data_IF_792859487851
#
_entry.id   IF_792859487851
#
_cell.length_a   1.000
_cell.length_b   1.000
_cell.length_c   1.000
_cell.angle_alpha   90.00
_cell.angle_beta   90.00
_cell.angle_gamma   90.00
#
_symmetry.space_group_name_H-M   'P 1'
#
loop_
_entity.id
_entity.type
_entity.pdbx_description
1 polymer ?
#
# COMPACT_ATOMS: atom_id res chain seq x y z
N UNK A 1 -12.58 33.41 32.18
CA UNK A 1 -13.51 34.28 32.14
C UNK A 1 -14.39 34.12 30.52
N UNK A 2 -15.19 33.04 30.05
CA UNK A 2 -15.89 32.84 28.71
C UNK A 2 -17.54 33.25 28.93
N UNK A 3 -17.83 34.82 28.82
CA UNK A 3 -19.32 34.80 28.58
C UNK A 3 -19.86 34.57 27.06
N UNK A 4 -20.57 33.31 27.73
CA UNK A 4 -21.49 33.11 26.20
C UNK A 4 -22.38 33.97 26.03
N UNK A 5 -22.04 35.14 25.16
CA UNK A 5 -23.46 35.65 24.72
C UNK A 5 -24.49 34.94 23.40
N UNK A 6 -25.72 34.17 23.85
CA UNK A 6 -26.84 34.03 22.76
C UNK A 6 -27.67 35.37 22.49
N UNK A 7 -27.74 35.42 21.08
CA UNK A 7 -28.65 36.83 20.96
C UNK A 7 -30.33 36.53 21.16
N UNK A 8 -30.76 36.74 21.41
CA UNK A 8 -32.64 36.79 21.55
C UNK A 8 -32.71 36.52 23.21
N UNK A 9 -31.89 36.06 24.26
CA UNK A 9 -32.37 35.37 25.61
C UNK A 9 -32.13 36.08 26.45
N UNK A 10 -33.08 36.79 27.37
CA UNK A 10 -33.31 37.81 28.58
C UNK A 10 -31.93 36.73 29.39
N UNK A 11 -30.89 37.61 29.71
CA UNK A 11 -30.02 37.60 30.63
C UNK A 11 -30.33 37.08 32.43
N UNK A 12 -31.58 37.01 32.34
CA UNK A 12 -31.82 36.78 33.64
C UNK A 12 -32.16 35.16 33.78
N UNK A 13 -32.20 34.46 32.54
CA UNK A 13 -32.51 33.31 32.46
C UNK A 13 -31.20 31.97 32.66
N UNK A 14 -30.15 33.27 32.42
CA UNK A 14 -28.70 31.87 32.91
C UNK A 14 -28.52 31.77 33.63
N UNK A 15 -28.59 32.89 34.80
CA UNK A 15 -28.35 32.60 36.20
C UNK A 15 -28.93 31.99 37.28
N UNK A 16 -30.57 31.33 36.92
CA UNK A 16 -31.24 30.89 37.63
C UNK A 16 -31.41 29.52 37.23
N UNK A 17 -30.44 28.75 36.02
CA UNK A 17 -30.47 27.12 36.12
C UNK A 17 -29.45 26.66 35.99
N UNK A 18 -29.09 26.08 36.96
CA UNK A 18 -28.02 25.05 37.46
C UNK A 18 -27.75 24.03 36.54
N UNK A 19 -28.94 23.57 36.25
CA UNK A 19 -28.62 22.14 35.33
C UNK A 19 -28.17 22.88 33.68
N UNK A 20 -28.83 23.69 33.08
CA UNK A 20 -28.42 24.28 32.09
C UNK A 20 -26.89 24.27 31.68
N UNK A 21 -26.44 24.49 32.29
CA UNK A 21 -24.48 24.74 32.15
C UNK A 21 -23.98 23.17 32.48
N UNK A 22 -24.93 22.57 33.41
CA UNK A 22 -24.09 20.78 33.58
C UNK A 22 -24.85 20.01 32.07
N UNK A 23 -25.66 20.40 31.26
CA UNK A 23 -26.50 19.41 30.55
C UNK A 23 -25.19 20.02 29.34
N UNK A 24 -24.82 21.60 29.08
CA UNK A 24 -24.04 21.49 27.60
C UNK A 24 -22.39 20.94 28.12
N UNK A 25 -22.08 21.49 29.23
CA UNK A 25 -21.00 21.05 29.77
C UNK A 25 -20.74 19.32 29.47
N UNK A 26 -21.69 18.53 29.84
CA UNK A 26 -22.02 17.28 29.52
C UNK A 26 -21.82 16.98 28.02
N UNK A 27 -22.92 17.60 27.37
CA UNK A 27 -22.83 17.39 25.84
C UNK A 27 -21.89 17.41 25.50
N UNK A 28 -20.82 18.64 25.41
CA UNK A 28 -19.82 19.12 24.84
C UNK A 28 -18.69 17.77 25.34
N UNK A 29 -18.61 17.05 26.41
CA UNK A 29 -17.77 16.32 27.08
C UNK A 29 -17.75 14.81 26.34
N UNK A 30 -19.31 14.80 26.25
CA UNK A 30 -19.78 12.95 25.71
C UNK A 30 -19.43 12.90 24.13
N UNK A 31 -19.78 14.39 23.41
CA UNK A 31 -19.03 14.75 21.42
C UNK A 31 -17.60 14.88 22.07
N UNK A 32 -17.06 15.23 22.73
CA UNK A 32 -15.28 15.14 22.43
C UNK A 32 -14.94 14.18 23.25
N UNK A 33 -15.49 13.30 23.76
CA UNK A 33 -15.07 11.80 24.33
C UNK A 33 -15.21 10.72 22.80
N UNK A 34 -16.86 11.23 22.73
CA UNK A 34 -17.09 10.25 21.47
C UNK A 34 -16.70 10.61 19.66
N UNK A 35 -15.57 11.75 20.02
CA UNK A 35 -14.62 11.99 18.57
C UNK A 35 -13.31 11.65 19.24
N UNK A 36 -12.90 11.72 20.23
CA UNK A 36 -11.99 11.05 20.74
C UNK A 36 -11.46 9.06 20.66
N UNK A 37 -13.05 9.08 21.26
CA UNK A 37 -13.06 7.47 21.04
C UNK A 37 -13.26 6.95 19.83
N UNK A 38 -14.10 7.47 18.81
CA UNK A 38 -13.85 7.45 17.25
C UNK A 38 -12.95 7.63 16.42
N UNK A 39 -11.50 8.44 16.77
CA UNK A 39 -10.27 8.96 16.28
C UNK A 39 -10.77 9.52 14.47
N UNK A 40 -10.08 10.40 14.55
CA UNK A 40 -10.13 11.07 13.20
C UNK A 40 -10.06 9.84 12.20
N UNK A 41 -10.94 10.06 11.11
CA UNK A 41 -11.27 8.86 9.90
C UNK A 41 -9.62 8.64 9.37
N UNK A 42 -9.04 9.54 9.30
CA UNK A 42 -7.52 8.91 8.89
C UNK A 42 -6.74 7.93 9.94
N UNK A 43 -6.90 7.93 10.83
CA UNK A 43 -6.39 6.92 12.37
C UNK A 43 -7.07 5.70 11.97
N UNK A 44 -8.55 5.72 11.78
CA UNK A 44 -8.82 4.41 11.29
C UNK A 44 -8.58 3.61 9.92
N UNK A 45 -8.58 4.76 9.24
CA UNK A 45 -7.79 4.15 8.29
C UNK A 45 -6.57 3.33 8.16
N UNK A 46 -5.43 4.38 8.89
CA UNK A 46 -4.60 3.31 8.85
C UNK A 46 -4.41 2.10 9.89
N UNK A 47 -5.38 1.87 10.84
CA UNK A 47 -5.58 0.63 11.61
C UNK A 47 -6.29 -0.27 10.48
N UNK A 48 -7.20 -0.05 9.68
CA UNK A 48 -7.66 -0.74 8.57
C UNK A 48 -6.47 -1.33 7.49
N UNK A 49 -5.85 -0.53 6.97
CA UNK A 49 -4.61 -0.69 6.20
C UNK A 49 -3.55 -1.70 6.52
N UNK A 50 -3.17 -1.74 8.34
CA UNK A 50 -2.23 -2.50 8.87
C UNK A 50 -2.72 -4.06 9.12
N UNK A 51 -3.78 -4.13 9.51
CA UNK A 51 -4.98 -5.25 9.54
C UNK A 51 -5.27 -5.90 8.03
N UNK A 52 -5.23 -5.31 7.24
CA UNK A 52 -5.67 -5.50 5.71
C UNK A 52 -4.07 -6.22 5.27
N UNK A 53 -3.10 -5.25 5.49
CA UNK A 53 -1.76 -5.98 4.59
C UNK A 53 -1.40 -7.15 5.49
N UNK A 54 -1.79 -7.22 6.71
CA UNK A 54 -1.45 -9.08 7.38
C UNK A 54 -2.27 -9.57 7.22
N UNK A 55 -3.35 -9.81 6.88
CA UNK A 55 -4.44 -10.31 5.81
C UNK A 55 -4.24 -10.86 4.69
N UNK A 56 -3.63 -10.26 4.25
CA UNK A 56 -2.73 -9.74 2.29
C UNK A 56 -1.74 -11.05 2.65
N UNK A 57 -0.97 -11.03 3.85
CA UNK A 57 0.37 -11.95 3.92
C UNK A 57 -0.03 -13.63 4.44
N UNK A 58 -0.91 -13.04 5.22
CA UNK A 58 -1.89 -14.32 5.50
C UNK A 58 -2.69 -15.60 4.36
N UNK A 59 -2.64 -14.94 3.39
CA UNK A 59 -3.49 -15.40 2.18
C UNK A 59 -5.00 -15.53 2.15
N UNK A 60 -5.19 -14.33 3.04
CA UNK A 60 -6.57 -14.05 3.80
C UNK A 60 -7.30 -13.06 2.62
N UNK A 61 -7.46 -13.31 1.71
CA UNK A 61 -8.09 -12.02 0.33
C UNK A 61 -9.36 -11.63 0.52
N UNK A 62 -10.21 -12.19 0.80
CA UNK A 62 -11.89 -12.03 1.18
C UNK A 62 -12.14 -10.97 2.27
N UNK A 63 -11.50 -11.28 3.48
CA UNK A 63 -11.43 -10.50 4.84
C UNK A 63 -10.87 -9.29 4.81
N UNK A 64 -9.50 -9.34 3.61
CA UNK A 64 -8.71 -8.29 3.60
C UNK A 64 -9.31 -7.37 2.40
N UNK A 65 -9.85 -7.41 1.41
CA UNK A 65 -10.78 -7.11 0.54
C UNK A 65 -11.99 -6.36 1.73
N UNK A 66 -12.25 -6.61 2.16
CA UNK A 66 -13.39 -6.27 3.25
C UNK A 66 -12.90 -5.21 3.84
N UNK A 67 -11.58 -5.28 4.50
CA UNK A 67 -11.30 -3.98 5.32
C UNK A 67 -10.31 -3.09 4.35
N UNK A 68 -9.64 -3.66 3.35
CA UNK A 68 -8.98 -2.21 2.68
C UNK A 68 -9.95 -1.27 1.69
N UNK A 69 -11.52 -2.01 1.63
CA UNK A 69 -12.34 -1.41 0.93
C UNK A 69 -12.78 -0.25 1.63
N UNK A 70 -12.97 -0.75 3.41
CA UNK A 70 -12.95 0.66 3.85
C UNK A 70 -12.36 1.66 4.22
N UNK A 71 -10.85 1.12 4.39
CA UNK A 71 -9.48 1.77 4.29
C UNK A 71 -9.76 3.33 3.16
N UNK A 72 -9.58 2.43 1.84
CA UNK A 72 -9.73 3.37 0.70
C UNK A 72 -11.52 4.40 1.21
N UNK A 73 -12.28 3.97 1.59
CA UNK A 73 -13.17 4.84 1.39
C UNK A 73 -12.74 5.88 2.55
N UNK A 74 -12.20 5.36 3.77
CA UNK A 74 -12.09 6.34 4.80
C UNK A 74 -11.19 7.43 4.16
N UNK A 75 -9.98 7.20 3.01
CA UNK A 75 -8.95 7.71 3.29
C UNK A 75 -8.26 7.45 1.94
N UNK A 76 -9.33 7.74 0.84
CA UNK A 76 -8.63 7.48 -0.83
C UNK A 76 -8.03 8.15 -1.13
N UNK A 77 -7.19 8.86 -0.76
CA UNK A 77 -5.81 9.03 -1.48
C UNK A 77 -4.55 8.33 -0.58
N UNK A 78 -5.19 7.33 0.03
CA UNK A 78 -3.89 6.27 1.13
C UNK A 78 -3.18 5.45 -0.18
N UNK A 79 -1.97 5.78 -0.25
CA UNK A 79 -1.78 4.89 -1.44
C UNK A 79 -1.52 3.22 -1.09
N UNK A 80 -1.02 3.43 -0.11
CA UNK A 80 -0.93 1.91 0.69
C UNK A 80 -2.28 0.93 0.85
N UNK A 81 -3.28 1.74 0.84
CA UNK A 81 -4.30 1.54 0.86
C UNK A 81 -5.03 0.37 -0.37
N UNK A 82 -4.33 1.69 -1.83
CA UNK A 82 -4.97 1.00 -2.73
C UNK A 82 -3.82 -0.10 -3.41
N UNK A 83 -2.76 -0.38 -2.94
CA UNK A 83 -1.32 -1.41 -2.89
C UNK A 83 -1.89 -2.48 -2.26
N UNK A 84 -2.80 -2.54 -1.17
CA UNK A 84 -2.78 -3.49 -0.50
C UNK A 84 -4.37 -4.36 -1.02
N UNK A 85 -5.20 -3.68 -1.56
CA UNK A 85 -6.33 -3.72 -2.16
C UNK A 85 -6.17 -4.52 -3.42
N UNK A 86 -4.90 -3.91 -4.57
CA UNK A 86 -4.94 -4.42 -5.88
C UNK A 86 -3.88 -5.32 -5.29
N UNK A 87 -3.09 -6.34 -3.99
CA UNK A 87 -2.08 -7.41 -3.85
C UNK A 87 -3.88 -8.40 -3.70
N UNK A 88 -4.71 -7.92 -2.51
CA UNK A 88 -6.36 -8.42 -2.22
C UNK A 88 -6.49 -9.20 -3.35
N UNK A 89 -7.22 -8.17 -4.37
CA UNK A 89 -7.44 -8.45 -5.46
C UNK A 89 -7.10 -9.52 -6.69
N UNK A 90 -5.49 -9.59 -6.61
CA UNK A 90 -4.72 -10.50 -7.18
C UNK A 90 -4.90 -11.87 -6.85
N UNK A 91 -4.62 -12.09 -5.28
CA UNK A 91 -4.73 -13.18 -4.58
C UNK A 91 -6.28 -13.64 -4.81
N UNK A 92 -7.38 -13.30 -4.87
CA UNK A 92 -8.61 -13.64 -5.59
C UNK A 92 -8.64 -13.69 -7.27
N UNK A 93 -7.57 -13.74 -7.58
CA UNK A 93 -7.95 -13.64 -9.75
C UNK A 93 -8.41 -12.97 -9.62
N UNK A 94 -8.39 -11.76 -9.70
CA UNK A 94 -9.15 -10.37 -9.92
C UNK A 94 -8.21 -9.61 -10.60
N UNK A 95 -7.76 -9.68 -11.64
CA UNK A 95 -6.81 -9.28 -12.08
C UNK A 95 -6.82 -7.46 -12.63
N UNK A 96 -8.28 -7.43 -13.18
CA UNK A 96 -8.93 -6.10 -13.57
C UNK A 96 -9.08 -4.69 -12.10
N UNK A 97 -9.43 -5.51 -11.63
CA UNK A 97 -9.39 -4.95 -9.93
C UNK A 97 -8.23 -4.50 -9.55
N UNK A 98 -6.71 -5.87 -9.99
CA UNK A 98 -6.03 -6.01 -8.35
C UNK A 98 -4.99 -4.61 -9.56
N UNK A 99 -5.31 -4.99 -10.96
CA UNK A 99 -4.09 -3.54 -11.60
C UNK A 99 -5.02 -2.13 -11.36
N UNK A 100 -6.13 -1.89 -11.45
CA UNK A 100 -6.33 -0.62 -11.61
C UNK A 100 -6.22 0.29 -10.34
N UNK A 101 -6.63 -0.82 -9.00
CA UNK A 101 -5.75 -0.30 -7.90
C UNK A 101 -4.43 0.06 -7.38
N UNK A 102 -3.82 -1.10 -8.06
CA UNK A 102 -1.83 -1.07 -7.96
C UNK A 102 -1.24 0.22 -9.13
N UNK A 103 -2.20 0.52 -10.12
CA UNK A 103 -2.46 2.03 -10.94
C UNK A 103 -2.37 2.92 -10.22
N UNK A 104 -3.96 3.22 -9.12
CA UNK A 104 -4.32 4.21 -8.35
C UNK A 104 -2.78 4.28 -6.96
N UNK A 105 -2.33 3.68 -6.55
CA UNK A 105 -0.86 3.46 -5.72
C UNK A 105 0.14 4.14 -6.13
N UNK A 106 0.64 4.44 -7.27
CA UNK A 106 1.31 4.38 -8.26
C UNK A 106 0.91 5.71 -8.79
N UNK A 107 -0.02 6.35 -9.05
CA UNK A 107 -0.55 7.30 -9.52
C UNK A 107 -0.50 8.18 -7.95
N UNK A 108 -0.86 7.85 -6.92
CA UNK A 108 -0.60 8.31 -5.71
C UNK A 108 0.58 9.27 -5.15
N UNK A 109 1.28 8.11 -5.41
CA UNK A 109 3.00 8.31 -4.80
C UNK A 109 3.84 7.23 -6.01
N UNK A 110 3.50 8.75 -7.10
CA UNK A 110 4.69 8.34 -7.73
C UNK A 110 6.16 8.03 -7.81
N UNK A 111 7.12 8.06 -6.60
CA UNK A 111 8.42 8.61 -6.09
C UNK A 111 8.32 7.12 -5.43
N UNK A 112 7.69 6.31 -5.13
CA UNK A 112 7.64 5.03 -4.08
C UNK A 112 8.04 3.98 -5.41
N UNK A 113 9.55 3.23 -5.22
CA UNK A 113 9.45 2.30 -6.49
C UNK A 113 8.95 0.81 -5.59
N UNK A 114 8.06 0.69 -4.60
CA UNK A 114 7.50 -0.47 -3.85
C UNK A 114 6.00 0.00 -4.63
N UNK A 115 5.67 0.75 -5.10
CA UNK A 115 4.39 0.54 -6.11
C UNK A 115 4.78 0.55 -7.23
N UNK A 116 5.38 1.12 -7.74
CA UNK A 116 6.09 0.10 -9.27
C UNK A 116 6.25 -0.99 -9.48
N UNK A 117 7.24 -1.46 -8.82
CA UNK A 117 7.25 -2.79 -8.53
C UNK A 117 6.17 -4.12 -7.97
N UNK A 118 5.34 -3.75 -7.45
CA UNK A 118 4.07 -4.27 -7.20
C UNK A 118 3.62 -4.16 -8.36
N UNK A 119 2.94 -3.30 -9.01
CA UNK A 119 2.39 -3.01 -10.34
C UNK A 119 3.09 -4.14 -11.62
N UNK A 120 4.28 -3.99 -11.48
CA UNK A 120 4.66 -4.82 -12.10
C UNK A 120 4.79 -6.49 -12.64
N UNK A 121 4.51 -6.51 -11.30
CA UNK A 121 4.86 -7.95 -10.74
C UNK A 121 3.01 -8.59 -11.34
N UNK A 122 1.89 -7.63 -10.85
CA UNK A 122 0.72 -7.87 -11.06
C UNK A 122 0.62 -7.72 -12.75
N UNK A 123 1.84 -7.10 -13.93
CA UNK A 123 1.64 -7.09 -15.27
C UNK A 123 2.30 -8.51 -15.43
N UNK A 124 2.97 -9.24 -14.75
CA UNK A 124 3.94 -10.16 -14.73
C UNK A 124 3.01 -11.64 -14.72
N UNK A 125 1.92 -11.46 -13.38
CA UNK A 125 1.12 -12.28 -13.99
C UNK A 125 0.13 -12.42 -14.80
N UNK A 126 -0.53 -11.24 -15.46
CA UNK A 126 -1.48 -10.95 -16.17
C UNK A 126 -0.75 -11.49 -17.89
N UNK A 127 0.61 -12.26 -17.25
CA UNK A 127 1.22 -12.18 -18.85
C UNK A 127 1.86 -10.96 -19.88
N UNK A 128 1.98 -9.70 -19.10
CA UNK A 128 2.26 -8.65 -19.62
C UNK A 128 3.79 -8.36 -19.37
N UNK A 129 4.54 -8.90 -19.83
CA UNK A 129 5.79 -8.81 -19.58
C UNK A 129 6.90 -7.53 -20.16
N UNK A 130 6.11 -6.73 -21.36
CA UNK A 130 6.71 -5.75 -21.95
C UNK A 130 6.32 -4.25 -20.64
N UNK A 131 5.09 -3.86 -20.04
CA UNK A 131 5.06 -3.18 -19.00
C UNK A 131 5.59 -3.89 -18.22
N UNK A 132 5.56 -4.65 -17.09
CA UNK A 132 6.01 -5.13 -16.49
C UNK A 132 7.70 -4.75 -16.31
N UNK A 133 8.46 -4.76 -17.51
CA UNK A 133 9.58 -4.21 -17.48
C UNK A 133 9.69 -3.14 -17.64
N UNK A 134 8.54 -2.42 -18.40
CA UNK A 134 9.04 -0.78 -18.11
C UNK A 134 9.01 -0.06 -16.59
N UNK A 135 7.75 -0.59 -15.36
CA UNK A 135 7.34 -0.02 -14.35
C UNK A 135 8.52 -0.87 -13.64
N UNK A 136 9.39 -2.08 -13.85
CA UNK A 136 10.68 -2.35 -13.43
C UNK A 136 11.56 -1.54 -13.09
N UNK A 137 11.64 -1.26 -14.43
CA UNK A 137 13.25 -0.16 -14.83
C UNK A 137 12.77 0.70 -13.99
N UNK A 138 11.49 1.54 -14.32
CA UNK A 138 11.35 3.04 -13.74
C UNK A 138 11.71 2.47 -11.61
N UNK A 139 11.25 1.51 -11.06
CA UNK A 139 11.44 0.75 -10.16
C UNK A 139 12.98 1.31 -9.58
N UNK A 140 14.01 0.59 -10.63
CA UNK A 140 15.27 0.58 -10.73
C UNK A 140 15.66 1.92 -10.31
N UNK A 141 15.29 2.97 -11.49
CA UNK A 141 15.66 3.98 -11.49
C UNK A 141 15.48 4.65 -9.98
N UNK A 142 14.11 4.86 -9.29
CA UNK A 142 14.27 5.24 -8.20
C UNK A 142 14.98 4.61 -6.53
N UNK A 143 15.45 3.39 -7.23
CA UNK A 143 15.87 2.62 -5.99
C UNK A 143 17.16 1.54 -6.81
N UNK A 144 18.52 2.22 -6.86
CA UNK A 144 19.39 1.48 -7.62
C UNK A 144 20.28 0.39 -7.06
N UNK A 145 19.69 0.60 -5.47
CA UNK A 145 20.51 -0.41 -4.84
C UNK A 145 19.64 -1.69 -4.11
N UNK A 146 18.42 -1.43 -4.69
CA UNK A 146 17.51 -2.82 -4.22
C UNK A 146 18.06 -3.81 -5.01
N UNK A 147 18.28 -4.99 -3.85
CA UNK A 147 18.51 -6.37 -4.96
C UNK A 147 17.25 -6.94 -5.54
N UNK A 148 16.15 -6.99 -4.66
CA UNK A 148 14.26 -7.44 -4.73
C UNK A 148 13.98 -6.83 -5.77
N UNK A 149 13.97 -5.77 -6.09
CA UNK A 149 13.83 -5.09 -7.65
C UNK A 149 14.54 -5.52 -9.08
N UNK A 150 15.87 -5.81 -8.13
CA UNK A 150 16.84 -6.02 -9.86
C UNK A 150 16.58 -7.54 -9.87
N UNK A 151 15.90 -8.37 -9.36
CA UNK A 151 15.89 -9.82 -9.04
C UNK A 151 14.46 -10.17 -9.84
N UNK A 152 13.54 -8.80 -9.78
CA UNK A 152 12.21 -8.90 -10.22
C UNK A 152 12.36 -8.45 -12.08
N UNK A 153 13.30 -7.38 -11.87
CA UNK A 153 13.83 -7.15 -13.48
C UNK A 153 14.36 -8.68 -14.18
N UNK A 154 15.00 -8.88 -13.88
CA UNK A 154 15.68 -10.41 -13.85
C UNK A 154 14.73 -11.04 -14.63
N UNK A 155 14.32 -11.43 -13.78
CA UNK A 155 13.04 -12.55 -13.95
C UNK A 155 11.83 -12.43 -15.21
N UNK A 156 11.53 -10.79 -15.02
CA UNK A 156 11.21 -10.18 -15.81
C UNK A 156 11.86 -10.12 -17.56
N UNK A 157 12.78 -10.22 -17.38
CA UNK A 157 13.43 -9.85 -18.86
C UNK A 157 14.14 -11.61 -19.28
N UNK A 158 14.00 -12.58 -18.28
CA UNK A 158 14.02 -13.88 -18.61
C UNK A 158 12.78 -13.98 -19.45
N UNK A 159 11.62 -13.88 -19.01
CA UNK A 159 10.21 -14.35 -19.23
C UNK A 159 10.04 -13.88 -21.12
N UNK A 160 11.12 -12.44 -20.92
CA UNK A 160 10.89 -12.00 -22.42
C UNK A 160 12.10 -12.49 -23.23
N UNK A 161 13.02 -13.41 -22.89
CA UNK A 161 13.96 -13.65 -23.78
C UNK A 161 14.65 -13.32 -23.87
N UNK A 162 15.67 -11.78 -22.99
CA UNK A 162 17.07 -11.29 -23.12
C UNK A 162 17.58 -12.02 -21.84
N UNK A 163 18.60 -12.58 -22.68
CA UNK A 163 19.52 -13.00 -21.52
C UNK A 163 20.37 -12.62 -20.95
N UNK A 164 20.86 -11.48 -21.79
CA UNK A 164 22.00 -10.54 -21.56
C UNK A 164 21.83 -9.93 -20.36
N UNK A 165 19.90 -9.00 -20.68
CA UNK A 165 19.46 -8.33 -19.78
C UNK A 165 19.80 -9.06 -18.29
N UNK A 166 18.94 -10.20 -18.46
CA UNK A 166 18.65 -11.18 -17.66
C UNK A 166 20.00 -11.19 -16.85
N UNK A 167 21.07 -11.43 -16.95
CA UNK A 167 22.33 -12.25 -16.33
C UNK A 167 23.07 -10.48 -15.95
N UNK A 168 22.88 -9.62 -16.72
CA UNK A 168 23.56 -8.13 -16.15
C UNK A 168 22.88 -7.88 -14.74
N UNK A 169 21.38 -8.10 -14.45
CA UNK A 169 20.58 -7.79 -14.04
C UNK A 169 20.68 -8.61 -12.06
N UNK A 170 21.01 -10.24 -12.69
CA UNK A 170 21.45 -11.01 -11.83
C UNK A 170 22.54 -10.86 -11.12
N UNK A 171 23.64 -10.48 -11.99
CA UNK A 171 24.69 -10.14 -11.35
C UNK A 171 24.84 -8.97 -10.40
N UNK A 172 24.18 -7.86 -11.12
CA UNK A 172 24.08 -6.73 -10.33
C UNK A 172 23.36 -7.39 -8.83
N UNK A 173 21.98 -7.37 -8.62
CA UNK A 173 21.32 -7.78 -7.03
C UNK A 173 22.70 -9.07 -6.59
N UNK A 174 23.27 -10.28 -6.97
CA UNK A 174 24.54 -10.56 -6.25
C UNK A 174 25.31 -9.71 -5.49
N UNK A 175 25.99 -8.70 -6.27
CA UNK A 175 26.81 -7.62 -5.56
C UNK A 175 25.98 -6.67 -4.10
N UNK A 176 24.87 -6.75 -4.58
CA UNK A 176 24.29 -5.96 -3.82
C UNK A 176 24.25 -6.59 -2.41
N UNK A 177 23.04 -7.67 -2.69
CA UNK A 177 22.73 -8.33 -1.47
C UNK A 177 23.81 -9.52 -0.67
N UNK A 178 24.95 -9.42 -1.35
CA UNK A 178 26.54 -9.90 -1.19
C UNK A 178 26.07 -11.90 -0.81
N UNK A 179 26.55 -11.90 0.25
CA UNK A 179 26.04 -13.01 1.35
C UNK A 179 24.92 -13.89 1.87
N UNK A 180 24.20 -12.58 1.77
CA UNK A 180 22.60 -12.64 1.99
C UNK A 180 21.94 -14.13 1.56
N UNK A 181 20.23 -14.31 1.87
CA UNK A 181 19.42 -15.33 1.16
C UNK A 181 19.14 -15.00 -0.17
N UNK A 182 19.48 -13.55 -0.42
CA UNK A 182 19.03 -13.04 -1.91
C UNK A 182 20.09 -13.05 -2.67
N UNK A 183 21.33 -12.93 -2.47
CA UNK A 183 22.45 -13.39 -3.10
C UNK A 183 22.66 -14.62 -3.61
N UNK A 184 22.07 -15.56 -2.78
CA UNK A 184 22.24 -17.08 -3.05
C UNK A 184 21.15 -17.01 -3.68
N UNK A 185 19.73 -16.89 -3.81
CA UNK A 185 18.66 -16.78 -4.63
C UNK A 185 18.97 -16.33 -6.08
N UNK A 186 19.79 -15.06 -6.24
CA UNK A 186 20.36 -14.71 -7.22
C UNK A 186 21.32 -15.47 -8.31
N UNK A 187 22.54 -16.30 -7.60
CA UNK A 187 22.97 -17.35 -7.83
C UNK A 187 22.20 -18.31 -8.42
N UNK A 188 21.46 -18.94 -7.61
CA UNK A 188 20.89 -20.21 -7.99
C UNK A 188 20.10 -19.91 -9.57
N UNK A 189 19.09 -18.82 -9.78
CA UNK A 189 18.25 -18.34 -10.33
C UNK A 189 19.32 -18.11 -11.61
N UNK A 190 20.22 -17.73 -11.38
CA UNK A 190 21.66 -17.30 -12.44
C UNK A 190 21.82 -18.44 -13.47
N UNK A 191 22.32 -19.64 -12.39
CA UNK A 191 22.33 -21.38 -12.33
C UNK A 191 21.65 -21.79 -14.11
N UNK A 192 20.27 -21.38 -13.02
CA UNK A 192 19.49 -22.13 -13.78
C UNK A 192 18.97 -21.31 -15.14
N UNK A 193 18.83 -20.59 -15.56
CA UNK A 193 18.71 -19.91 -16.25
C UNK A 193 19.87 -20.40 -17.53
N UNK A 194 20.87 -20.35 -17.14
CA UNK A 194 22.17 -20.81 -18.04
C UNK A 194 21.92 -22.13 -18.45
N UNK A 195 21.57 -23.21 -17.65
CA UNK A 195 21.13 -24.28 -17.79
C UNK A 195 20.60 -24.58 -18.40
N UNK A 196 19.08 -23.65 -18.40
CA UNK A 196 17.84 -23.63 -19.86
C UNK A 196 18.64 -23.55 -20.86
N UNK A 197 19.20 -22.64 -21.11
CA UNK A 197 19.68 -21.82 -22.70
C UNK A 197 20.75 -22.82 -23.39
N UNK A 198 21.39 -23.57 -22.53
CA UNK A 198 22.50 -24.31 -22.93
C UNK A 198 22.03 -25.62 -23.80
N UNK A 199 22.38 -25.73 -25.16
CA UNK A 199 21.75 -26.32 -26.37
C UNK A 199 21.69 -27.68 -26.32
#
# INVERSE_FOLDING_TARGET
>A
MWTGYVPGMPQTWISRSPWIGRLAMGGVLAAALAALASGPAWWRAHGLVESGATLVSDGQYLPAVRQLVQAVSAAPHDARAHYYLGLAYAGLGQDAAALSHAEDAVRLAPRDARYEAGLATLFLDAGRTPEAIAHLRRAVDMKPTSPDIRLLLADALRRAGDTEGMEREYRIAMRLAGGDTLGALAREQLRAARERAAP
#
